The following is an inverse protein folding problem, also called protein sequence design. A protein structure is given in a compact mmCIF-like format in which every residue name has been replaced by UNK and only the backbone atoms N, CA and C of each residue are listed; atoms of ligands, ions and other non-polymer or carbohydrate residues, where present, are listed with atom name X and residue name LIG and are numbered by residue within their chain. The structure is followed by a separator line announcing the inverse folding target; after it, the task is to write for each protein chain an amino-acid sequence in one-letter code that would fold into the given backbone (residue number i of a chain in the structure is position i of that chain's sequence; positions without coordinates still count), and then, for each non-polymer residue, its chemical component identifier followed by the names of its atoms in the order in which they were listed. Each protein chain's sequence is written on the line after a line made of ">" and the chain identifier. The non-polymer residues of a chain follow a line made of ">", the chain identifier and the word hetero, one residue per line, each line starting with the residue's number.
data_IF_616680943291
#
_entry.id   IF_616680943291
#
_cell.length_a   1.000
_cell.length_b   1.000
_cell.length_c   1.000
_cell.angle_alpha   90.00
_cell.angle_beta   90.00
_cell.angle_gamma   90.00
#
_symmetry.space_group_name_H-M   'P 1'
#
loop_
_entity.id
_entity.type
_entity.pdbx_description
1 polymer ?
#
# COMPACT_ATOMS: atom_id res chain seq x y z
N UNK A 1 13.44 12.52 -19.48
CA UNK A 1 13.72 12.70 -17.89
C UNK A 1 12.53 12.10 -17.48
N UNK A 2 12.25 10.99 -17.21
CA UNK A 2 11.23 10.57 -16.56
C UNK A 2 11.14 10.51 -15.08
N UNK A 3 10.52 11.76 -14.70
CA UNK A 3 10.24 12.07 -13.30
C UNK A 3 9.49 10.59 -12.29
N UNK A 4 10.84 9.93 -11.33
CA UNK A 4 9.88 9.44 -10.49
C UNK A 4 9.03 10.12 -10.09
N UNK A 5 7.90 9.35 -9.74
CA UNK A 5 6.61 9.84 -9.14
C UNK A 5 7.18 9.90 -7.55
N UNK A 6 6.85 10.78 -6.77
CA UNK A 6 7.55 11.64 -5.78
C UNK A 6 6.55 11.34 -5.03
N UNK A 7 6.74 10.08 -3.60
CA UNK A 7 5.64 10.39 -1.93
C UNK A 7 6.18 11.45 -1.30
N UNK A 8 5.05 12.43 -1.28
CA UNK A 8 5.69 13.64 -0.62
C UNK A 8 5.28 13.59 1.30
N UNK A 9 4.62 12.39 1.16
CA UNK A 9 3.75 12.56 2.76
C UNK A 9 2.98 10.59 2.84
N UNK A 10 3.32 10.55 4.04
CA UNK A 10 2.27 9.45 4.52
C UNK A 10 2.29 9.34 6.15
N UNK A 11 0.87 8.44 5.89
CA UNK A 11 0.14 8.48 7.95
C UNK A 11 -0.56 7.46 7.68
N UNK A 12 -0.04 6.44 8.88
CA UNK A 12 0.03 5.00 8.63
C UNK A 12 -0.90 4.24 10.30
N UNK A 13 -1.79 3.75 9.68
CA UNK A 13 -2.26 3.28 11.31
C UNK A 13 -2.20 1.60 11.33
N UNK A 14 -1.36 0.80 12.36
CA UNK A 14 -1.17 -0.73 12.15
C UNK A 14 -1.93 -1.07 12.14
N UNK A 15 -2.32 -2.34 11.77
CA UNK A 15 -3.19 -3.46 11.78
C UNK A 15 -3.07 -4.45 12.29
N UNK A 16 -2.03 -5.54 11.47
CA UNK A 16 -1.58 -6.82 12.02
C UNK A 16 -2.69 -7.77 11.93
N UNK A 17 -3.70 -7.43 11.05
CA UNK A 17 -5.34 -7.99 11.08
C UNK A 17 -5.10 -9.95 9.98
N UNK A 18 -5.59 -11.00 10.45
CA UNK A 18 -5.33 -11.91 9.46
C UNK A 18 -6.67 -12.02 8.76
N UNK A 19 -7.02 -12.25 7.42
CA UNK A 19 -8.18 -12.76 7.04
C UNK A 19 -8.15 -13.62 5.85
N UNK A 20 -8.62 -14.65 5.50
CA UNK A 20 -8.42 -15.32 4.03
C UNK A 20 -6.95 -15.39 3.62
N UNK A 21 -6.24 -15.98 4.23
CA UNK A 21 -4.64 -15.97 3.94
C UNK A 21 -4.03 -14.49 3.44
N UNK A 22 -4.55 -13.37 3.90
CA UNK A 22 -3.84 -12.15 3.61
C UNK A 22 -3.97 -11.72 4.74
N UNK A 23 -2.94 -11.13 5.37
CA UNK A 23 -2.43 -10.07 6.36
C UNK A 23 -2.66 -8.49 6.13
N UNK A 24 -3.25 -7.99 6.38
CA UNK A 24 -3.62 -6.46 7.02
C UNK A 24 -2.79 -5.81 7.91
N UNK A 25 -1.30 -5.64 6.84
CA UNK A 25 -0.34 -5.08 8.02
C UNK A 25 -0.74 -3.74 8.71
N UNK A 26 -1.47 -2.62 7.35
CA UNK A 26 -1.75 -1.35 8.08
C UNK A 26 -2.48 -0.70 6.93
N UNK A 27 -3.52 -0.11 7.29
CA UNK A 27 -4.20 1.04 6.94
C UNK A 27 -3.57 2.49 6.66
N UNK A 28 -3.39 3.20 5.71
CA UNK A 28 -2.60 4.41 5.58
C UNK A 28 -3.53 5.42 4.15
N UNK A 29 -2.95 6.86 4.52
CA UNK A 29 -3.07 7.51 3.22
C UNK A 29 -1.40 7.93 2.68
N UNK A 30 -1.64 8.57 1.45
CA UNK A 30 -0.17 8.81 0.89
C UNK A 30 -0.62 10.10 0.02
N UNK A 31 0.21 10.94 0.02
CA UNK A 31 0.56 12.23 -0.57
C UNK A 31 1.54 11.93 -1.67
N UNK A 32 1.44 12.56 -2.85
CA UNK A 32 1.91 12.29 -4.45
C UNK A 32 1.41 13.00 -5.42
N UNK A 33 2.49 14.05 -6.00
CA UNK A 33 1.97 14.75 -7.32
C UNK A 33 0.65 16.25 -7.23
N UNK A 34 0.44 16.10 -5.87
CA UNK A 34 -0.23 17.32 -5.53
C UNK A 34 -1.74 16.35 -5.43
N UNK A 35 -1.32 15.15 -5.18
CA UNK A 35 -2.94 14.32 -5.02
C UNK A 35 -2.60 13.65 -3.71
N UNK A 36 -3.82 13.15 -2.59
CA UNK A 36 -3.95 12.53 -1.18
C UNK A 36 -4.83 11.28 -1.74
N UNK A 37 -4.55 10.10 -1.78
CA UNK A 37 -5.13 9.12 -1.87
C UNK A 37 -5.26 8.67 -0.35
N UNK A 38 -6.39 8.33 0.25
CA UNK A 38 -6.82 8.67 1.42
C UNK A 38 -7.77 6.61 1.58
N UNK A 39 -7.60 5.92 2.78
CA UNK A 39 -7.97 4.70 3.25
C UNK A 39 -7.47 3.48 1.89
N UNK A 40 -6.04 3.49 1.63
CA UNK A 40 -5.52 2.47 1.06
C UNK A 40 -4.78 1.21 2.29
N UNK A 41 -4.67 -0.19 1.80
CA UNK A 41 -4.88 -1.03 3.14
C UNK A 41 -3.07 -1.21 2.57
N UNK A 42 -2.15 -2.00 3.32
CA UNK A 42 -1.27 -2.50 3.14
C UNK A 42 -1.52 -4.29 3.38
N UNK A 43 -1.07 -5.03 2.31
CA UNK A 43 -1.36 -6.75 2.46
C UNK A 43 -0.55 -7.14 2.21
N UNK A 44 0.07 -8.19 3.69
CA UNK A 44 0.95 -9.30 3.05
C UNK A 44 0.47 -10.82 2.48
N UNK A 45 0.26 -11.13 1.71
CA UNK A 45 -0.06 -12.59 0.69
C UNK A 45 0.58 -13.79 1.68
N UNK A 46 0.35 -14.55 1.49
CA UNK A 46 0.74 -16.21 1.63
C UNK A 46 2.38 -16.64 0.81
N UNK A 47 2.36 -15.93 -0.34
CA UNK A 47 3.44 -16.11 -0.85
C UNK A 47 4.90 -14.82 -0.63
N UNK A 48 4.90 -14.42 0.92
CA UNK A 48 5.33 -13.29 1.51
C UNK A 48 5.52 -11.90 0.75
N UNK A 49 4.50 -11.96 -0.74
CA UNK A 49 4.51 -10.33 -1.29
C UNK A 49 3.73 -9.25 -0.64
N UNK A 50 3.93 -8.36 -0.68
CA UNK A 50 3.94 -7.35 0.09
C UNK A 50 3.22 -6.51 -0.92
N UNK A 51 1.53 -5.63 -1.23
CA UNK A 51 1.13 -5.42 -1.78
C UNK A 51 0.21 -4.33 -1.24
N UNK A 52 -0.50 -3.13 -1.33
CA UNK A 52 -1.17 -1.90 -1.45
C UNK A 52 -2.62 -2.80 -2.27
N UNK A 53 -3.70 -2.29 -1.64
CA UNK A 53 -5.29 -2.27 -2.24
C UNK A 53 -5.46 -0.65 -2.33
N UNK A 54 -5.95 -0.05 -3.33
CA UNK A 54 -6.17 1.44 -3.23
C UNK A 54 -7.80 1.23 -2.56
N UNK A 55 -8.24 2.16 -2.39
CA UNK A 55 -9.58 2.71 -1.47
C UNK A 55 -10.62 1.90 -2.73
N UNK A 56 -11.63 1.19 -1.80
CA UNK A 56 -12.74 0.35 -2.45
C UNK A 56 -14.19 0.91 -1.86
N UNK A 57 -15.03 1.27 -2.64
CA UNK A 57 -16.58 1.52 -2.65
C UNK A 57 -16.90 -0.01 -2.20
N UNK A 58 -17.44 -0.04 -0.90
CA UNK A 58 -17.85 -1.30 -0.44
C UNK A 58 -17.09 -2.37 -0.09
N UNK A 59 -17.67 -3.20 0.83
CA UNK A 59 -16.89 -5.00 0.59
C UNK A 59 -17.19 -5.54 -0.72
N UNK A 60 -17.40 -4.89 -1.77
CA UNK A 60 -17.28 -5.64 -3.23
C UNK A 60 -16.30 -5.10 -4.18
N UNK A 61 -15.56 -6.84 -4.07
CA UNK A 61 -13.93 -6.73 -4.09
C UNK A 61 -13.48 -6.35 -5.74
N UNK A 62 -14.45 -6.45 -6.61
CA UNK A 62 -14.28 -5.81 -8.07
C UNK A 62 -15.04 -4.42 -8.70
N UNK A 63 -14.94 -3.39 -7.53
CA UNK A 63 -14.94 -2.23 -8.16
C UNK A 63 -13.71 -1.26 -7.12
N UNK A 64 -13.01 -0.93 -7.46
CA UNK A 64 -12.11 -0.38 -6.67
C UNK A 64 -12.19 1.83 -6.85
N UNK A 65 -11.67 2.75 -5.94
CA UNK A 65 -12.52 3.41 -6.12
C UNK A 65 -11.43 4.84 -7.86
N UNK A 66 -10.26 3.94 -6.95
CA UNK A 66 -9.19 4.69 -7.64
C UNK A 66 -8.42 3.94 -8.43
N UNK A 67 -7.50 3.77 -9.55
CA UNK A 67 -6.78 2.81 -10.19
C UNK A 67 -5.56 3.64 -10.58
N UNK A 68 -4.77 2.76 -10.06
CA UNK A 68 -3.59 3.31 -10.44
C UNK A 68 -2.61 2.21 -11.12
N UNK A 69 -2.67 3.18 -12.62
CA UNK A 69 -1.88 2.52 -13.98
C UNK A 69 -0.18 2.59 -14.27
N UNK A 70 -0.18 3.45 -13.74
CA UNK A 70 1.77 3.61 -13.16
C UNK A 70 2.10 2.36 -12.30
N UNK A 71 3.22 1.65 -12.89
CA UNK A 71 3.60 0.78 -11.90
C UNK A 71 4.93 1.38 -11.29
N UNK A 72 5.64 2.16 -11.78
CA UNK A 72 6.52 3.15 -11.19
C UNK A 72 6.17 3.82 -10.04
N UNK A 73 4.46 4.12 -9.86
CA UNK A 73 4.31 4.99 -8.69
C UNK A 73 3.66 3.98 -7.94
N UNK A 74 2.70 3.22 -8.20
CA UNK A 74 2.57 2.21 -7.18
C UNK A 74 3.22 0.88 -6.44
N UNK A 75 4.49 1.04 -7.44
CA UNK A 75 5.99 0.72 -6.34
C UNK A 75 6.21 1.64 -5.24
N UNK A 76 6.42 3.08 -5.85
CA UNK A 76 6.49 3.49 -4.98
C UNK A 76 6.21 4.02 -3.63
N UNK A 77 4.50 3.79 -3.55
CA UNK A 77 3.82 3.77 -2.72
C UNK A 77 3.91 3.06 -1.80
N UNK A 78 4.09 1.70 -2.32
CA UNK A 78 4.27 0.45 -1.69
C UNK A 78 5.72 0.44 -0.72
N UNK A 79 6.65 0.81 -1.44
CA UNK A 79 8.10 0.91 -0.69
C UNK A 79 7.99 1.73 0.67
N UNK A 80 7.60 3.38 0.07
CA UNK A 80 6.92 4.44 1.36
C UNK A 80 6.28 3.40 2.39
N UNK A 81 4.94 2.80 2.18
CA UNK A 81 3.98 2.22 3.06
C UNK A 81 4.80 0.90 3.83
N UNK A 82 5.55 0.55 3.16
CA UNK A 82 6.52 -0.38 4.06
C UNK A 82 7.36 0.03 4.86
N UNK A 83 8.18 1.03 4.17
CA UNK A 83 9.19 1.86 5.16
C UNK A 83 8.62 2.66 6.40
N UNK A 84 7.34 3.35 6.38
CA UNK A 84 6.62 3.55 7.14
C UNK A 84 6.41 2.68 8.38
N UNK A 85 5.39 1.46 7.59
CA UNK A 85 5.21 0.53 8.69
C UNK A 85 6.27 -0.44 9.76
N UNK A 86 7.57 -0.19 9.12
CA UNK A 86 8.91 -0.93 9.57
C UNK A 86 9.39 0.54 10.88
N UNK A 87 8.93 1.93 10.69
CA UNK A 87 9.29 2.90 11.63
C UNK A 87 8.23 2.79 12.66
N UNK A 88 7.10 2.15 12.40
CA UNK A 88 6.42 1.85 13.61
C UNK A 88 6.19 0.52 14.23
N UNK A 89 7.06 0.05 14.08
CA UNK A 89 7.59 -1.87 14.82
C UNK A 89 7.14 -2.55 13.79
N UNK A 90 6.60 -2.33 12.85
CA UNK A 90 6.12 -3.36 12.20
C UNK A 90 7.42 -4.80 11.41
N UNK A 91 7.07 -6.03 11.49
CA UNK A 91 7.57 -6.93 11.02
C UNK A 91 7.31 -7.26 10.04
N UNK A 92 7.74 -6.75 8.28
CA UNK A 92 7.21 -7.12 7.30
C UNK A 92 8.38 -7.97 6.85
N UNK A 93 8.03 -9.38 6.56
CA UNK A 93 8.46 -10.22 6.01
C UNK A 93 8.42 -10.12 4.48
N UNK A 94 9.55 -10.57 3.49
CA UNK A 94 8.67 -10.37 2.11
C UNK A 94 9.97 -9.72 1.12
N UNK A 95 11.06 -9.93 1.08
CA UNK A 95 12.15 -8.73 0.03
C UNK A 95 11.78 -8.53 -1.16
N UNK A 96 10.40 -9.08 -1.75
CA UNK A 96 9.39 -8.86 -3.37
C UNK A 96 8.41 -7.91 -2.87
N UNK A 97 8.54 -7.07 -3.02
CA UNK A 97 7.62 -5.63 -2.62
C UNK A 97 6.58 -5.88 -4.71
N UNK A 98 5.35 -5.86 -4.53
CA UNK A 98 4.94 -5.75 -6.05
C UNK A 98 3.65 -5.27 -5.92
N UNK A 99 3.65 -4.48 -7.22
CA UNK A 99 2.31 -3.94 -7.20
C UNK A 99 1.50 -4.55 -8.19
N UNK A 100 0.48 -5.22 -7.27
CA UNK A 100 -0.85 -5.93 -7.82
C UNK A 100 -1.75 -5.09 -8.44
#
# INVERSE_FOLDING_TARGET
>A
MSDRPIITGISLRKSDTSERGRQLLANFDVSTNGIVLRCCSLILHQDNRVTMLPPSMNRAPERKLIMITDSQLRRSIVEAAIAAYRALGGLAVGENAEAA
#
